data_IF_495447919972
#
_entry.id   IF_495447919972
#
_cell.length_a   1.000
_cell.length_b   1.000
_cell.length_c   1.000
_cell.angle_alpha   90.00
_cell.angle_beta   90.00
_cell.angle_gamma   90.00
#
_symmetry.space_group_name_H-M   'P 1'
#
loop_
_entity.id
_entity.type
_entity.pdbx_description
1 polymer ?
#
# COMPACT_ATOMS: atom_id res chain seq x y z
N UNK A 1 -2.12 -13.62 -20.98
CA UNK A 1 -2.88 -12.55 -20.73
C UNK A 1 -3.15 -12.56 -19.40
N UNK A 2 -3.29 -13.56 -18.75
CA UNK A 2 -3.49 -13.22 -17.19
C UNK A 2 -1.81 -12.59 -16.58
N UNK A 3 -0.65 -13.54 -16.99
CA UNK A 3 0.62 -12.59 -16.54
C UNK A 3 0.45 -11.53 -17.04
N UNK A 4 0.42 -10.85 -17.99
CA UNK A 4 0.61 -9.41 -18.07
C UNK A 4 -0.22 -8.41 -17.61
N UNK A 5 -1.68 -8.57 -16.56
CA UNK A 5 -2.42 -8.04 -16.26
C UNK A 5 -2.46 -8.28 -14.42
N UNK A 6 -1.62 -9.44 -14.20
CA UNK A 6 -0.31 -9.73 -12.46
C UNK A 6 0.50 -8.39 -12.75
N UNK A 7 1.49 -8.58 -13.71
CA UNK A 7 2.19 -7.08 -13.95
C UNK A 7 1.95 -6.17 -13.91
N UNK A 8 1.03 -5.58 -14.44
CA UNK A 8 0.40 -4.20 -14.41
C UNK A 8 -0.44 -4.03 -13.14
N UNK A 9 -0.97 -4.64 -12.59
CA UNK A 9 -1.74 -4.68 -10.98
C UNK A 9 -0.42 -4.17 -10.27
N UNK A 10 0.40 -5.56 -10.12
CA UNK A 10 1.51 -5.22 -9.62
C UNK A 10 2.43 -3.78 -9.75
N UNK A 11 2.64 -3.42 -10.33
CA UNK A 11 3.11 -1.98 -11.25
C UNK A 11 2.14 -1.04 -10.22
N UNK A 12 0.76 -0.95 -10.73
CA UNK A 12 0.26 -0.28 -9.87
C UNK A 12 0.07 0.06 -8.65
N UNK A 13 0.13 -1.04 -8.01
CA UNK A 13 0.15 -1.44 -6.73
C UNK A 13 1.61 -0.27 -6.01
N UNK A 14 2.90 -0.82 -6.18
CA UNK A 14 4.59 0.39 -5.97
C UNK A 14 3.89 1.36 -6.52
N UNK A 15 3.38 2.48 -7.58
CA UNK A 15 3.38 3.53 -7.36
C UNK A 15 2.41 3.85 -6.72
N UNK A 16 1.29 3.18 -5.92
CA UNK A 16 -0.02 3.63 -5.37
C UNK A 16 0.62 3.85 -3.55
N UNK A 17 1.62 2.60 -3.09
CA UNK A 17 2.63 2.50 -2.03
C UNK A 17 3.64 3.80 -2.26
N UNK A 18 4.25 3.86 -3.33
CA UNK A 18 5.08 5.16 -3.38
C UNK A 18 4.53 6.49 -2.95
N UNK A 19 3.22 6.75 -3.45
CA UNK A 19 2.51 7.93 -3.14
C UNK A 19 1.83 7.88 -1.89
N UNK A 20 1.71 6.90 -1.18
CA UNK A 20 1.20 6.77 -0.02
C UNK A 20 2.39 7.09 1.17
N UNK A 21 3.42 6.50 1.10
CA UNK A 21 4.75 6.90 1.58
C UNK A 21 5.15 7.97 1.75
N UNK A 22 4.64 8.71 0.52
CA UNK A 22 5.44 10.42 0.25
C UNK A 22 4.35 10.90 1.22
N UNK A 23 2.98 10.97 1.20
CA UNK A 23 1.90 11.46 1.67
C UNK A 23 2.11 11.00 3.51
N UNK A 24 2.11 10.41 3.62
CA UNK A 24 2.53 9.96 5.01
C UNK A 24 3.77 10.58 5.55
N UNK A 25 4.66 10.98 5.11
CA UNK A 25 5.91 11.39 5.37
C UNK A 25 5.82 13.02 5.35
N UNK A 26 5.03 13.54 3.96
CA UNK A 26 4.47 15.01 4.48
C UNK A 26 3.41 15.12 5.44
N UNK A 27 2.87 14.35 5.98
CA UNK A 27 1.87 14.28 7.06
C UNK A 27 2.88 14.57 8.20
N UNK A 28 3.62 13.24 8.93
CA UNK A 28 3.92 13.44 9.71
C UNK A 28 5.17 14.70 9.39
N UNK A 29 5.63 15.33 8.27
CA UNK A 29 6.91 16.30 8.40
C UNK A 29 5.87 17.84 8.94
N UNK A 30 4.27 18.18 8.48
CA UNK A 30 3.91 19.20 8.60
C UNK A 30 3.02 19.36 9.91
N UNK A 31 2.85 17.68 10.35
CA UNK A 31 2.09 17.45 12.08
C UNK A 31 3.16 17.32 12.65
N UNK A 32 4.23 17.72 12.39
CA UNK A 32 5.92 17.50 13.40
C UNK A 32 5.79 19.13 13.63
N UNK A 33 5.73 19.88 12.90
CA UNK A 33 6.12 21.41 12.92
C UNK A 33 4.67 22.19 13.76
N UNK A 34 4.47 23.33 13.91
CA UNK A 34 3.35 24.16 14.54
C UNK A 34 2.51 24.50 13.85
N UNK A 35 2.75 24.41 12.35
CA UNK A 35 1.73 25.13 11.29
C UNK A 35 0.86 24.51 10.97
N UNK A 36 -0.65 24.38 11.91
CA UNK A 36 -1.90 23.82 12.07
C UNK A 36 -2.73 23.61 10.46
N UNK A 37 -2.37 24.70 9.94
CA UNK A 37 -2.90 24.46 8.27
C UNK A 37 -2.13 23.75 7.63
N UNK A 38 -0.97 23.61 7.48
CA UNK A 38 -0.17 22.50 6.39
C UNK A 38 -0.35 21.12 6.58
N UNK A 39 -0.57 20.90 7.85
CA UNK A 39 -0.86 19.62 8.31
C UNK A 39 -2.56 19.51 8.40
N UNK A 40 -3.58 20.20 8.17
CA UNK A 40 -5.25 20.00 7.78
C UNK A 40 -4.78 19.65 5.75
N UNK A 41 -3.81 20.18 5.54
CA UNK A 41 -3.64 19.83 3.97
C UNK A 41 -3.19 18.49 3.50
N UNK A 42 -2.08 18.44 4.11
CA UNK A 42 -1.51 16.99 4.40
C UNK A 42 -2.16 16.13 4.71
N UNK A 43 -3.27 15.80 5.77
CA UNK A 43 -4.30 15.20 5.99
C UNK A 43 -4.95 14.43 4.57
N UNK A 44 -5.86 15.56 4.29
CA UNK A 44 -6.54 14.99 2.82
C UNK A 44 -5.48 14.55 1.84
N UNK A 45 -4.63 14.89 1.71
CA UNK A 45 -3.14 13.61 0.36
C UNK A 45 -3.14 12.76 1.63
N UNK A 46 -2.92 12.19 2.09
CA UNK A 46 -2.80 11.18 3.05
C UNK A 46 -3.89 10.34 3.24
N UNK A 47 -5.28 10.93 3.51
CA UNK A 47 -6.40 9.98 3.35
C UNK A 47 -6.71 9.91 1.73
N UNK A 48 -6.54 10.37 0.76
CA UNK A 48 -6.64 10.28 -0.66
C UNK A 48 -5.35 9.15 -0.95
N UNK A 49 -4.29 9.30 -0.83
CA UNK A 49 -3.26 8.47 -1.30
C UNK A 49 -3.21 7.11 -0.45
N UNK A 50 -3.90 6.74 1.11
CA UNK A 50 -4.39 5.69 1.18
C UNK A 50 -5.46 4.87 0.53
N UNK A 51 -6.35 5.73 -0.13
CA UNK A 51 -7.71 5.11 -0.32
C UNK A 51 -7.69 4.55 -1.38
N UNK A 52 -6.40 5.20 -2.48
CA UNK A 52 -5.98 4.90 -4.21
C UNK A 52 -5.39 3.53 -3.68
N UNK A 53 -4.19 3.56 -2.76
CA UNK A 53 -3.62 2.37 -2.68
C UNK A 53 -4.45 1.33 -2.25
N UNK A 54 -5.50 1.32 -1.30
CA UNK A 54 -6.30 0.31 -1.03
C UNK A 54 -6.80 -0.17 -2.16
N UNK A 55 -7.15 0.50 -2.69
CA UNK A 55 -8.25 0.15 -4.04
C UNK A 55 -6.66 -0.95 -5.50
N UNK A 56 -5.55 -0.58 -5.45
CA UNK A 56 -4.50 -0.38 -5.86
C UNK A 56 -4.40 -1.86 -5.45
N UNK A 57 -4.21 -1.94 -4.43
CA UNK A 57 -3.99 -3.21 -3.48
C UNK A 57 -4.74 -4.50 -3.74
N UNK A 58 -6.51 -4.12 -3.76
CA UNK A 58 -7.41 -4.91 -3.91
C UNK A 58 -7.56 -6.03 -5.12
N UNK A 59 -7.04 -4.70 -6.19
CA UNK A 59 -7.28 -5.09 -7.70
C UNK A 59 -5.75 -5.95 -7.92
N UNK A 60 -4.45 -5.83 -7.25
CA UNK A 60 -3.40 -6.33 -7.39
C UNK A 60 -3.85 -8.31 -7.05
N UNK A 61 -4.52 -8.21 -5.78
CA UNK A 61 -4.82 -8.76 -4.89
C UNK A 61 -5.99 -10.39 -5.51
N UNK A 62 -7.11 -9.59 -6.27
CA UNK A 62 -7.81 -9.96 -7.45
C UNK A 62 -6.86 -10.97 -8.65
N UNK A 63 -6.22 -10.58 -9.10
CA UNK A 63 -5.34 -10.65 -10.50
C UNK A 63 -3.97 -11.97 -9.55
N UNK A 64 -3.21 -11.90 -8.70
CA UNK A 64 -3.10 -12.65 -7.77
C UNK A 64 -3.61 -14.10 -7.59
N UNK A 65 -5.38 -14.31 -7.19
CA UNK A 65 -5.85 -15.27 -7.29
C UNK A 65 -5.97 -15.47 -8.42
N UNK A 66 -6.79 -14.75 -9.03
CA UNK A 66 -6.80 -15.19 -10.90
C UNK A 66 -5.52 -16.52 -11.48
N UNK A 67 -4.50 -15.75 -11.05
CA UNK A 67 -3.05 -16.44 -11.84
C UNK A 67 -2.84 -17.75 -10.95
N UNK A 68 -2.82 -17.46 -9.48
CA UNK A 68 -3.06 -19.01 -8.63
C UNK A 68 -3.99 -19.83 -9.20
N UNK A 69 -5.33 -19.57 -9.43
CA UNK A 69 -5.85 -20.20 -9.69
C UNK A 69 -5.93 -21.58 -11.73
N UNK A 70 -5.00 -20.52 -12.25
CA UNK A 70 -4.63 -20.78 -13.38
C UNK A 70 -3.20 -21.43 -13.55
N UNK A 71 -2.66 -21.14 -12.97
CA UNK A 71 -1.05 -21.82 -13.19
C UNK A 71 -0.72 -23.06 -12.01
N UNK A 72 -0.04 -24.27 -12.34
CA UNK A 72 0.64 -25.38 -11.53
C UNK A 72 2.02 -24.91 -10.68
N UNK A 73 2.44 -23.78 -10.82
CA UNK A 73 3.78 -23.47 -10.71
C UNK A 73 3.81 -22.81 -9.39
N UNK A 74 4.14 -23.79 -8.31
CA UNK A 74 4.03 -23.33 -6.51
C UNK A 74 4.97 -22.57 -6.11
N UNK A 75 5.79 -22.25 -7.02
CA UNK A 75 7.10 -20.75 -6.76
C UNK A 75 6.27 -19.82 -6.65
N UNK A 76 5.96 -19.67 -8.17
CA UNK A 76 4.83 -18.31 -8.39
C UNK A 76 3.25 -18.27 -7.42
N UNK A 77 3.04 -19.42 -6.96
CA UNK A 77 1.56 -19.68 -5.79
C UNK A 77 2.16 -18.96 -4.79
N UNK A 78 3.48 -19.04 -4.34
CA UNK A 78 4.00 -19.20 -3.22
C UNK A 78 4.24 -17.39 -3.13
N UNK A 79 4.46 -17.04 -4.23
CA UNK A 79 5.20 -15.43 -4.15
C UNK A 79 3.70 -14.48 -4.08
N UNK A 80 2.33 -15.39 -5.36
CA UNK A 80 1.61 -14.56 -4.55
C UNK A 80 0.87 -14.40 -3.59
N UNK A 81 0.70 -15.53 -2.99
CA UNK A 81 0.56 -15.78 -1.57
C UNK A 81 0.65 -15.24 -0.62
N UNK A 82 2.16 -14.84 -0.58
CA UNK A 82 3.45 -14.09 0.03
C UNK A 82 2.71 -12.67 0.16
N UNK A 83 2.24 -12.18 -1.24
CA UNK A 83 1.70 -10.47 -1.50
C UNK A 83 0.31 -10.38 -1.24
N UNK A 84 -0.13 -11.32 -1.46
CA UNK A 84 -1.59 -11.15 -0.62
C UNK A 84 -1.40 -10.59 0.84
N UNK A 85 -0.99 -11.42 1.22
CA UNK A 85 -0.66 -11.41 2.96
C UNK A 85 -0.16 -9.88 3.12
N UNK A 86 1.30 -9.34 2.75
CA UNK A 86 1.56 -8.01 2.59
C UNK A 86 0.65 -6.82 1.95
N UNK A 87 -0.25 -7.58 1.23
CA UNK A 87 -1.38 -6.55 0.58
C UNK A 87 -2.15 -6.20 1.71
N UNK A 88 -2.47 -7.12 2.34
CA UNK A 88 -3.75 -7.17 3.24
C UNK A 88 -3.23 -5.91 4.40
N UNK A 89 -1.37 -6.86 4.80
CA UNK A 89 -1.44 -6.01 6.21
C UNK A 89 -1.34 -4.01 5.73
N UNK A 90 -1.22 -3.46 4.47
CA UNK A 90 -1.00 -2.31 4.25
C UNK A 90 -2.64 -1.59 4.08
N UNK A 91 -3.37 -2.45 3.78
CA UNK A 91 -4.66 -2.42 3.85
C UNK A 91 -5.10 -2.22 5.53
N UNK A 92 -4.87 -3.13 6.05
CA UNK A 92 -5.42 -3.08 7.11
C UNK A 92 -4.40 -1.47 8.08
N UNK A 93 -2.97 -1.08 7.85
CA UNK A 93 -2.35 0.08 8.81
C UNK A 93 -2.88 0.90 8.37
N UNK A 94 -3.29 1.48 6.63
CA UNK A 94 -4.74 2.33 5.50
C UNK A 94 -5.57 2.84 6.44
N UNK A 95 -6.18 1.03 6.99
CA UNK A 95 -7.65 1.55 7.44
C UNK A 95 -8.05 2.11 8.93
N UNK A 96 -6.53 1.62 9.44
CA UNK A 96 -6.12 2.20 10.90
C UNK A 96 -5.93 3.87 10.96
N UNK A 97 -4.92 4.18 9.72
CA UNK A 97 -4.42 5.39 10.32
C UNK A 97 -5.90 6.18 9.23
N UNK A 98 -6.71 5.79 9.01
CA UNK A 98 -8.03 6.39 8.31
C UNK A 98 -8.88 6.57 9.50
N UNK A 99 -8.97 5.83 10.60
CA UNK A 99 -10.08 5.71 12.04
C UNK A 99 -9.50 6.73 12.47
N UNK A 100 -7.82 7.02 12.62
CA UNK A 100 -7.42 7.87 13.66
C UNK A 100 -7.27 9.39 12.86
N UNK A 101 -6.94 9.57 11.86
CA UNK A 101 -6.48 10.68 11.21
C UNK A 101 -6.86 11.84 11.42
N UNK A 102 -8.39 11.89 11.53
CA UNK A 102 -9.25 13.12 11.86
C UNK A 102 -9.47 13.35 13.68
N UNK A 103 -8.73 12.30 14.61
CA UNK A 103 -9.08 12.65 16.33
C UNK A 103 -7.84 13.11 16.52
N UNK A 104 -6.86 12.43 16.64
CA UNK A 104 -6.12 12.48 17.36
C UNK A 104 -4.26 12.77 16.52
N UNK A 105 -3.99 13.60 16.71
CA UNK A 105 -2.56 14.16 15.86
C UNK A 105 -1.55 13.08 16.44
N UNK A 106 -0.85 12.50 17.50
CA UNK A 106 -0.17 12.04 17.92
C UNK A 106 0.14 10.17 17.44
N UNK A 107 -1.79 9.76 17.87
CA UNK A 107 -1.79 8.49 17.07
C UNK A 107 -1.85 8.71 15.11
N UNK A 108 -2.08 9.51 14.87
CA UNK A 108 -2.09 9.23 13.58
C UNK A 108 -0.95 9.24 13.09
N UNK A 109 0.30 9.84 13.46
CA UNK A 109 1.58 9.85 13.23
C UNK A 109 2.17 8.72 13.53
N UNK A 110 1.87 7.97 14.35
CA UNK A 110 2.13 6.79 14.73
C UNK A 110 1.39 5.43 13.59
N UNK A 111 0.45 6.30 13.54
CA UNK A 111 -0.53 5.05 11.82
C UNK A 111 0.33 5.32 10.88
N UNK A 112 1.05 6.50 10.44
CA UNK A 112 1.54 7.01 9.09
C UNK A 112 2.70 6.24 9.51
N UNK A 113 3.72 5.68 10.76
CA UNK A 113 4.88 5.05 10.62
C UNK A 113 4.85 3.62 10.16
N UNK A 114 3.53 3.10 10.76
CA UNK A 114 3.05 2.09 10.52
C UNK A 114 2.74 1.41 9.06
N UNK A 115 1.38 2.44 8.47
CA UNK A 115 1.59 2.33 7.24
C UNK A 115 2.42 2.45 6.12
N UNK A 116 3.92 3.29 6.67
CA UNK A 116 4.77 3.39 5.83
C UNK A 116 5.32 2.03 5.78
N UNK A 117 5.98 1.28 6.83
CA UNK A 117 6.35 0.14 7.10
C UNK A 117 5.15 -0.77 6.18
N UNK A 118 4.52 -0.84 6.27
CA UNK A 118 3.42 -1.93 5.63
C UNK A 118 3.57 -1.18 4.17
N UNK A 119 3.32 -0.48 3.88
CA UNK A 119 3.83 0.05 2.33
C UNK A 119 5.42 -0.54 2.03
N UNK A 120 6.72 -0.52 2.48
CA UNK A 120 7.76 -0.82 2.14
C UNK A 120 7.50 -2.72 1.68
N UNK A 121 7.22 -2.82 3.20
CA UNK A 121 6.88 -4.80 2.95
C UNK A 121 6.19 -4.98 1.82
N UNK A 122 4.94 -4.41 1.61
CA UNK A 122 4.28 -4.64 0.09
C UNK A 122 4.59 -4.45 -0.90
N UNK A 123 5.75 -3.57 -1.31
CA UNK A 123 6.51 -2.93 -2.39
C UNK A 123 8.04 -4.10 -2.63
N UNK A 124 8.18 -4.03 -1.46
CA UNK A 124 9.67 -5.35 -1.85
C UNK A 124 8.82 -6.68 -2.33
N UNK A 125 7.90 -7.32 -1.54
CA UNK A 125 7.57 -8.33 -1.97
C UNK A 125 6.56 -8.76 -3.74
N UNK A 126 6.25 -7.20 -3.91
CA UNK A 126 5.97 -6.76 -5.28
C UNK A 126 7.13 -6.83 -6.48
N UNK A 127 8.19 -6.01 -6.17
CA UNK A 127 9.60 -6.11 -7.00
C UNK A 127 10.24 -7.68 -6.89
N UNK A 128 9.56 -8.57 -6.06
CA UNK A 128 10.89 -10.19 -6.39
C UNK A 128 9.33 -10.40 -7.31
N UNK A 129 7.71 -10.03 -7.32
CA UNK A 129 7.19 -10.63 -7.88
C UNK A 129 6.92 -10.24 -9.80
N UNK A 130 7.31 -9.17 -10.10
CA UNK A 130 7.84 -8.17 -11.14
C UNK A 130 8.50 -9.47 -11.54
N UNK A 131 10.28 -9.36 -10.81
CA UNK A 131 11.00 -9.82 -11.29
C UNK A 131 11.38 -11.09 -12.06
N UNK A 132 10.79 -11.95 -10.85
CA UNK A 132 10.35 -13.63 -11.07
C UNK A 132 9.69 -13.93 -12.03
N UNK A 133 8.65 -13.15 -12.33
CA UNK A 133 7.53 -13.08 -13.28
C UNK A 133 8.21 -12.98 -15.06
N UNK A 134 9.03 -12.47 -14.96
CA UNK A 134 9.49 -12.28 -16.72
C UNK A 134 10.55 -12.98 -17.15
#
# INVERSE_FOLDING_TARGET
MLFSQCHNSCSAAIVACEATIDACQRFIDACSSTVMQECALERGRCVQACSIGIDACSAMMEQCQKYMNATDDTASINLCQELMVKAQRYQDACAALLSCIENDREVAVDACFECIQACNECTSVIQTCIETCK
#
